data_IF_236785776848
#
_entry.id   IF_236785776848
#
_cell.length_a   1.000
_cell.length_b   1.000
_cell.length_c   1.000
_cell.angle_alpha   90.00
_cell.angle_beta   90.00
_cell.angle_gamma   90.00
#
_symmetry.space_group_name_H-M   'P 1'
#
loop_
_entity.id
_entity.type
_entity.pdbx_description
1 polymer ?
#
# COMPACT_ATOMS: atom_id res chain seq x y z
N UNK A 1 4.55 11.36 -1.47
CA UNK A 1 5.89 12.63 -1.12
C UNK A 1 6.55 12.15 -2.92
N UNK A 2 6.46 12.96 -3.55
CA UNK A 2 7.31 12.65 -4.84
C UNK A 2 8.52 13.89 -4.84
N UNK A 3 9.57 12.77 -4.15
CA UNK A 3 10.96 13.46 -4.05
C UNK A 3 11.48 13.73 -5.88
N UNK A 4 11.62 14.68 -6.28
CA UNK A 4 12.58 14.62 -7.97
C UNK A 4 13.95 14.25 -7.41
N UNK A 5 14.57 13.86 -6.97
CA UNK A 5 15.65 13.07 -6.64
C UNK A 5 16.49 11.80 -6.84
N UNK A 6 15.34 11.48 -6.79
CA UNK A 6 15.53 9.85 -7.38
C UNK A 6 15.07 8.91 -8.19
N UNK A 7 14.95 10.11 -9.53
CA UNK A 7 14.31 9.83 -10.76
C UNK A 7 14.23 11.00 -11.41
N UNK A 8 15.72 10.05 -12.13
CA UNK A 8 16.47 11.32 -13.32
C UNK A 8 15.72 11.82 -14.76
N UNK A 9 14.54 10.41 -14.85
CA UNK A 9 13.41 11.06 -15.70
C UNK A 9 11.90 10.58 -15.22
N UNK A 10 11.35 11.80 -14.72
CA UNK A 10 9.95 11.29 -14.04
C UNK A 10 9.36 10.53 -15.21
N UNK A 11 8.04 10.13 -15.44
CA UNK A 11 7.42 9.54 -16.24
C UNK A 11 6.49 10.62 -16.59
N UNK A 12 6.10 11.00 -17.03
CA UNK A 12 4.96 11.60 -18.07
C UNK A 12 3.38 11.12 -17.11
N UNK A 13 2.49 11.70 -16.96
CA UNK A 13 1.07 11.65 -16.45
C UNK A 13 0.76 10.23 -17.42
N UNK A 14 0.45 10.44 -18.87
CA UNK A 14 0.58 9.35 -19.37
C UNK A 14 1.22 8.01 -19.63
N UNK A 15 2.50 8.16 -19.22
CA UNK A 15 2.67 7.25 -19.36
C UNK A 15 2.63 6.32 -18.06
N UNK A 16 2.51 6.96 -16.83
CA UNK A 16 2.66 6.59 -15.67
C UNK A 16 0.97 5.90 -16.08
N UNK A 17 0.41 5.75 -16.53
CA UNK A 17 -1.56 5.81 -16.43
C UNK A 17 -1.00 4.37 -17.18
N UNK A 18 -0.44 4.62 -18.63
CA UNK A 18 -0.29 3.11 -19.58
C UNK A 18 0.44 2.51 -18.49
N UNK A 19 1.37 2.47 -17.59
CA UNK A 19 2.29 1.58 -16.97
C UNK A 19 0.89 0.57 -16.04
N UNK A 20 0.11 1.69 -14.96
CA UNK A 20 -1.08 1.47 -14.46
C UNK A 20 -1.88 0.12 -14.78
N UNK A 21 -2.20 0.42 -16.28
CA UNK A 21 -3.13 -0.17 -16.94
C UNK A 21 -2.55 -1.66 -17.52
N UNK A 22 -1.10 -1.93 -17.80
CA UNK A 22 -0.62 -2.88 -17.81
C UNK A 22 -0.71 -3.68 -16.83
N UNK A 23 -0.50 -3.28 -15.24
CA UNK A 23 -0.08 -3.87 -14.16
C UNK A 23 -1.65 -4.45 -14.18
N UNK A 24 -2.34 -3.44 -14.11
CA UNK A 24 -3.93 -4.18 -13.90
C UNK A 24 -4.81 -5.17 -14.40
N UNK A 25 -4.37 -5.11 -16.40
CA UNK A 25 -4.05 -6.44 -17.34
C UNK A 25 -3.61 -7.65 -17.21
N UNK A 26 -2.72 -7.40 -16.45
CA UNK A 26 -1.94 -8.88 -15.80
C UNK A 26 -2.76 -9.76 -15.24
N UNK A 27 -2.63 -11.06 -15.73
CA UNK A 27 -3.33 -12.27 -15.70
C UNK A 27 -3.62 -12.56 -13.84
N UNK A 28 -2.29 -12.55 -12.97
CA UNK A 28 -2.39 -12.54 -11.42
C UNK A 28 -2.80 -11.70 -10.88
N UNK A 29 -2.94 -9.91 -11.48
CA UNK A 29 -3.24 -9.17 -10.69
C UNK A 29 -4.58 -9.31 -10.54
N UNK A 30 -5.31 -9.09 -9.18
CA UNK A 30 -6.42 -9.18 -8.91
C UNK A 30 -6.49 -7.68 -8.19
N UNK A 31 -7.75 -6.81 -7.98
CA UNK A 31 -8.34 -5.77 -7.31
C UNK A 31 -9.24 -6.09 -6.72
N UNK A 32 -8.55 -5.67 -5.05
CA UNK A 32 -8.88 -6.07 -3.79
C UNK A 32 -10.26 -4.66 -3.29
N UNK A 33 -10.90 -4.74 -2.96
CA UNK A 33 -11.83 -3.55 -2.20
C UNK A 33 -11.89 -3.88 -0.73
N UNK A 34 -11.77 -2.81 0.03
CA UNK A 34 -12.09 -2.85 1.63
C UNK A 34 -13.31 -3.23 1.82
N UNK A 35 -13.56 -4.00 2.91
CA UNK A 35 -14.48 -4.48 3.27
C UNK A 35 -15.54 -3.72 4.65
N UNK A 36 -16.70 -4.15 5.10
CA UNK A 36 -16.87 -3.03 5.97
C UNK A 36 -16.17 -3.59 7.19
N UNK A 37 -15.09 -4.14 7.62
CA UNK A 37 -13.97 -4.27 9.02
C UNK A 37 -13.20 -3.52 8.82
N UNK A 38 -13.15 -2.18 7.46
CA UNK A 38 -12.21 -1.77 7.04
C UNK A 38 -11.65 -0.56 8.03
N UNK A 39 -12.77 0.02 8.37
CA UNK A 39 -12.54 1.69 8.80
C UNK A 39 -12.02 0.99 10.67
N UNK A 40 -12.68 -0.19 11.00
CA UNK A 40 -12.36 -0.38 12.80
C UNK A 40 -10.90 -1.00 12.52
N UNK A 41 -10.10 -1.72 11.56
CA UNK A 41 -8.83 -1.69 11.57
C UNK A 41 -7.91 -0.89 10.81
N UNK A 42 -8.52 0.34 10.02
CA UNK A 42 -7.87 1.19 9.88
C UNK A 42 -7.39 2.59 11.30
N UNK A 43 -8.36 2.50 11.95
CA UNK A 43 -8.90 3.52 13.46
C UNK A 43 -7.78 3.33 13.79
N UNK A 44 -7.38 2.06 14.55
CA UNK A 44 -6.68 1.76 15.60
C UNK A 44 -5.03 2.17 15.11
N UNK A 45 -4.61 1.62 14.04
CA UNK A 45 -3.15 2.30 13.41
C UNK A 45 -3.11 3.72 13.53
N UNK A 46 -4.22 4.81 12.68
CA UNK A 46 -4.37 6.37 12.71
C UNK A 46 -4.17 6.70 14.01
N UNK A 47 -4.51 6.38 14.85
CA UNK A 47 -4.81 7.17 16.49
C UNK A 47 -3.29 6.80 16.89
N UNK A 48 -2.79 6.35 16.83
CA UNK A 48 -1.25 5.16 17.18
C UNK A 48 -0.30 6.50 16.66
N UNK A 49 0.08 6.45 15.25
CA UNK A 49 1.15 7.25 14.48
C UNK A 49 0.70 8.54 14.20
N UNK A 50 -0.56 9.27 14.84
CA UNK A 50 -0.60 10.82 15.04
C UNK A 50 0.26 11.77 13.73
N UNK A 51 0.57 11.19 12.70
CA UNK A 51 1.00 11.98 11.74
C UNK A 51 0.04 11.38 10.32
N UNK A 52 -0.59 12.08 9.79
CA UNK A 52 -1.62 11.81 8.56
C UNK A 52 -1.23 11.51 6.81
N UNK A 53 0.28 11.68 7.32
CA UNK A 53 0.61 11.81 5.53
C UNK A 53 1.14 10.23 4.58
N UNK A 54 2.47 9.85 5.23
CA UNK A 54 2.61 8.53 4.13
C UNK A 54 1.86 7.15 5.06
N UNK A 55 1.77 7.36 6.34
CA UNK A 55 0.57 6.44 7.28
C UNK A 55 -0.30 6.19 6.97
N UNK A 56 -1.55 7.10 6.59
CA UNK A 56 -2.69 6.97 5.91
C UNK A 56 -2.58 5.96 5.07
N UNK A 57 -1.77 6.10 3.82
CA UNK A 57 -1.60 5.29 2.90
C UNK A 57 -1.20 3.91 2.86
N UNK A 58 -0.28 3.32 4.12
CA UNK A 58 0.56 2.23 4.70
C UNK A 58 -0.91 1.58 4.98
N UNK A 59 -1.58 2.14 5.96
CA UNK A 59 -2.60 2.01 7.39
C UNK A 59 -4.00 1.45 6.23
N UNK A 60 -3.95 1.71 5.21
CA UNK A 60 -5.12 1.72 4.19
C UNK A 60 -4.63 0.24 3.70
N UNK A 61 -3.18 -0.14 3.00
CA UNK A 61 -2.78 -1.43 2.92
C UNK A 61 -2.56 -2.33 3.50
N UNK A 62 -1.89 -1.90 4.91
CA UNK A 62 -2.13 -2.78 5.83
C UNK A 62 -3.43 -3.53 6.33
N UNK A 63 -4.46 -2.60 6.53
CA UNK A 63 -6.03 -3.03 6.60
C UNK A 63 -6.60 -4.10 5.55
N UNK A 64 -6.58 -3.91 4.01
CA UNK A 64 -6.87 -4.98 2.83
C UNK A 64 -5.96 -5.71 3.44
N UNK A 65 -4.58 -6.07 3.24
CA UNK A 65 -4.34 -7.06 3.93
C UNK A 65 -4.87 -8.05 5.18
N UNK A 66 -4.73 -7.54 5.90
CA UNK A 66 -5.53 -8.06 6.97
C UNK A 66 -6.63 -8.83 6.86
N UNK A 67 -8.21 -8.06 6.29
CA UNK A 67 -8.98 -8.38 5.25
C UNK A 67 -9.32 -9.69 4.33
N UNK A 68 -8.19 -9.21 3.66
CA UNK A 68 -7.98 -10.56 3.00
C UNK A 68 -6.77 -11.38 3.22
N UNK A 69 -6.32 -11.58 4.35
CA UNK A 69 -4.96 -12.41 5.05
C UNK A 69 -3.93 -12.76 3.38
N UNK A 70 -3.94 -11.58 3.54
CA UNK A 70 -2.74 -11.43 2.11
C UNK A 70 -1.20 -11.39 3.47
N UNK A 71 -0.60 -11.69 2.37
CA UNK A 71 1.06 -10.78 2.94
C UNK A 71 1.72 -9.78 2.10
N UNK A 72 1.89 -8.31 3.07
CA UNK A 72 2.32 -7.59 2.35
C UNK A 72 4.10 -7.65 1.78
N UNK A 73 4.13 -7.58 0.26
CA UNK A 73 5.66 -7.47 0.10
C UNK A 73 5.98 -6.40 -0.01
N UNK A 74 7.01 -5.66 0.51
CA UNK A 74 7.52 -4.22 0.41
C UNK A 74 8.78 -4.65 1.29
N UNK A 75 9.80 -3.18 0.70
CA UNK A 75 10.67 -3.43 1.58
C UNK A 75 10.81 -2.24 2.40
N UNK A 76 9.61 -1.53 2.20
CA UNK A 76 8.85 -0.74 3.98
C UNK A 76 9.00 -1.37 5.13
N UNK A 77 9.82 -1.17 5.81
CA UNK A 77 9.84 -1.91 7.67
C UNK A 77 8.23 -1.46 8.38
N UNK A 78 8.47 0.14 8.08
CA UNK A 78 6.89 0.31 8.80
C UNK A 78 5.71 -0.47 8.95
N UNK A 79 5.72 -1.35 8.12
CA UNK A 79 4.21 -2.16 7.57
C UNK A 79 4.21 -3.01 9.02
N UNK A 80 5.82 -3.31 9.77
CA UNK A 80 5.76 -4.12 10.60
C UNK A 80 5.20 -3.62 12.10
N UNK A 81 4.66 -2.58 12.04
CA UNK A 81 3.93 -1.24 13.13
C UNK A 81 2.28 -1.83 13.09
N UNK A 82 2.04 -2.79 12.50
CA UNK A 82 0.48 -2.83 11.84
C UNK A 82 0.37 -4.47 12.11
N UNK A 83 -0.47 -3.96 13.56
CA UNK A 83 -0.37 -5.79 14.40
C UNK A 83 -0.95 -6.83 13.51
N UNK A 84 -0.41 -8.31 13.10
CA UNK A 84 -1.26 -8.85 12.80
C UNK A 84 -0.89 -9.21 11.18
N UNK A 85 -0.24 -7.86 10.70
CA UNK A 85 0.33 -8.14 9.23
C UNK A 85 1.36 -8.92 8.82
N UNK A 86 1.23 -9.61 8.11
CA UNK A 86 2.11 -10.15 7.25
C UNK A 86 3.18 -9.63 6.11
N UNK A 87 4.27 -9.30 6.91
CA UNK A 87 5.04 -8.62 5.69
C UNK A 87 6.33 -9.59 5.24
N UNK A 88 6.62 -9.29 4.07
CA UNK A 88 7.89 -10.52 3.38
C UNK A 88 8.55 -9.37 2.46
N UNK A 89 9.94 -9.24 2.72
CA UNK A 89 10.56 -8.78 1.64
C UNK A 89 11.19 -9.35 0.12
N UNK A 90 10.55 -8.59 -0.81
CA UNK A 90 10.94 -9.05 -2.16
C UNK A 90 12.66 -9.64 -2.14
N UNK A 91 12.14 -10.92 -3.07
CA UNK A 91 13.38 -11.84 -2.79
C UNK A 91 14.43 -11.47 -4.42
#
# INVERSE_FOLDING_TARGET
STHPAVFPRPLSAAQATDALERWLEAPPAISITPTQRHLPLLRGPLERAGTAGNLVGDAHLAALALEHGATVVSFDRDFARFEGVSLRRPG
#
